data_IF_474684329975
#
_entry.id   IF_474684329975
#
_cell.length_a   1.000
_cell.length_b   1.000
_cell.length_c   1.000
_cell.angle_alpha   90.00
_cell.angle_beta   90.00
_cell.angle_gamma   90.00
#
_symmetry.space_group_name_H-M   'P 1'
#
loop_
_entity.id
_entity.type
_entity.pdbx_description
1 polymer ?
#
# COMPACT_ATOMS: atom_id res chain seq x y z
N UNK A 1 -61.82 19.41 -21.51
CA UNK A 1 -61.12 20.22 -22.06
C UNK A 1 -60.42 20.21 -23.52
N UNK A 2 -60.93 19.45 -24.65
CA UNK A 2 -59.49 19.49 -25.77
C UNK A 2 -58.89 20.34 -25.52
N UNK A 3 -57.52 20.02 -25.34
CA UNK A 3 -56.34 21.20 -25.46
C UNK A 3 -56.23 21.61 -27.38
N UNK A 4 -55.66 22.39 -27.33
CA UNK A 4 -55.58 22.82 -28.80
C UNK A 4 -54.35 22.23 -28.95
N UNK A 5 -53.87 21.86 -30.55
CA UNK A 5 -52.82 21.13 -31.09
C UNK A 5 -51.44 21.51 -31.20
N UNK A 6 -51.53 22.91 -30.58
CA UNK A 6 -50.45 23.91 -30.38
C UNK A 6 -50.04 23.41 -29.05
N UNK A 7 -50.91 24.01 -28.06
CA UNK A 7 -50.85 23.73 -26.70
C UNK A 7 -49.86 22.18 -26.42
N UNK A 8 -50.52 21.14 -26.98
CA UNK A 8 -49.93 19.86 -27.11
C UNK A 8 -48.29 19.92 -27.88
N UNK A 9 -48.05 20.54 -28.61
CA UNK A 9 -46.38 20.52 -28.97
C UNK A 9 -45.84 21.65 -28.20
N UNK A 10 -46.14 22.43 -28.27
CA UNK A 10 -45.63 23.63 -26.64
C UNK A 10 -45.19 22.43 -25.46
N UNK A 11 -46.56 21.94 -24.91
CA UNK A 11 -45.83 21.11 -23.37
C UNK A 11 -44.75 19.81 -24.08
N UNK A 12 -45.00 18.93 -25.33
CA UNK A 12 -44.08 18.08 -25.46
C UNK A 12 -41.67 19.04 -25.79
N UNK A 13 -42.31 20.02 -26.22
CA UNK A 13 -40.71 21.06 -27.04
C UNK A 13 -40.46 21.47 -25.52
N UNK A 14 -41.29 22.00 -24.33
CA UNK A 14 -40.70 22.59 -23.18
C UNK A 14 -40.81 21.12 -22.29
N UNK A 15 -41.36 20.28 -22.34
CA UNK A 15 -41.52 19.37 -21.42
C UNK A 15 -40.57 18.03 -21.42
N UNK A 16 -40.17 17.58 -22.48
CA UNK A 16 -39.65 16.77 -22.72
C UNK A 16 -37.85 17.09 -22.33
N UNK A 17 -37.05 18.32 -22.88
CA UNK A 17 -36.22 19.31 -22.37
C UNK A 17 -35.67 19.06 -20.55
N UNK A 18 -37.13 19.42 -20.27
CA UNK A 18 -37.11 19.43 -18.95
C UNK A 18 -36.87 17.98 -17.64
N UNK A 19 -37.60 17.46 -18.81
CA UNK A 19 -37.61 15.89 -17.96
C UNK A 19 -36.46 15.10 -17.77
N UNK A 20 -35.52 15.80 -19.12
CA UNK A 20 -34.20 14.68 -19.51
C UNK A 20 -33.24 15.44 -18.80
N UNK A 21 -33.66 17.11 -18.69
CA UNK A 21 -32.71 17.48 -17.38
C UNK A 21 -32.72 17.08 -15.92
N UNK A 22 -33.99 16.64 -15.61
CA UNK A 22 -34.13 16.40 -14.14
C UNK A 22 -33.88 14.68 -14.13
N UNK A 23 -34.00 14.17 -15.42
CA UNK A 23 -33.42 12.59 -15.21
C UNK A 23 -31.75 12.56 -14.97
N UNK A 24 -31.17 13.62 -16.11
CA UNK A 24 -29.60 13.89 -15.77
C UNK A 24 -29.05 14.15 -14.48
N UNK A 25 -29.14 15.14 -13.82
CA UNK A 25 -29.50 15.68 -12.45
C UNK A 25 -29.23 14.57 -11.81
N UNK A 26 -30.59 13.90 -11.54
CA UNK A 26 -30.79 12.89 -10.51
C UNK A 26 -30.15 11.85 -10.98
N UNK A 27 -29.10 11.16 -12.02
CA UNK A 27 -28.08 10.82 -12.29
C UNK A 27 -26.84 11.01 -11.92
N UNK A 28 -26.69 11.83 -11.97
CA UNK A 28 -25.37 12.85 -11.62
C UNK A 28 -25.80 13.10 -9.83
N UNK A 29 -26.27 12.65 -9.40
CA UNK A 29 -26.43 13.07 -7.95
C UNK A 29 -26.72 11.62 -7.22
N UNK A 30 -26.75 10.67 -8.17
CA UNK A 30 -26.82 9.52 -7.03
C UNK A 30 -25.69 8.80 -7.74
N UNK A 31 -24.98 9.02 -8.77
CA UNK A 31 -23.30 8.59 -8.43
C UNK A 31 -22.24 9.32 -7.56
N UNK A 32 -22.69 10.88 -7.60
CA UNK A 32 -21.97 11.69 -6.86
C UNK A 32 -22.34 11.08 -5.78
N UNK A 33 -23.69 10.59 -4.72
CA UNK A 33 -23.84 9.72 -3.68
C UNK A 33 -23.18 8.55 -3.55
N UNK A 34 -23.62 8.18 -4.51
CA UNK A 34 -22.31 6.54 -4.57
C UNK A 34 -21.47 6.70 -4.47
N UNK A 35 -20.32 7.38 -5.37
CA UNK A 35 -18.79 8.12 -4.83
C UNK A 35 -18.60 8.62 -3.37
N UNK A 36 -20.06 9.06 -2.71
CA UNK A 36 -19.23 9.53 -1.32
C UNK A 36 -19.88 8.67 -0.50
N UNK A 37 -20.42 7.91 -1.08
CA UNK A 37 -20.49 6.49 0.54
C UNK A 37 -19.52 5.48 0.43
N UNK A 38 -19.17 5.49 -1.48
CA UNK A 38 -17.83 4.35 -1.69
C UNK A 38 -16.53 5.14 -0.59
N UNK A 39 -16.27 6.33 -1.11
CA UNK A 39 -15.25 7.58 -0.83
C UNK A 39 -15.20 7.42 0.87
N UNK A 40 -16.09 7.63 1.62
CA UNK A 40 -16.77 7.47 2.91
C UNK A 40 -16.39 5.73 3.40
N UNK A 41 -17.34 5.22 2.99
CA UNK A 41 -16.38 3.67 3.45
C UNK A 41 -14.87 3.26 3.38
N UNK A 42 -14.07 4.01 2.34
CA UNK A 42 -12.77 4.02 1.68
C UNK A 42 -12.25 4.29 3.14
N UNK A 43 -12.74 6.04 3.60
CA UNK A 43 -12.26 6.64 5.15
C UNK A 43 -12.45 5.97 6.39
N UNK A 44 -13.66 5.15 6.55
CA UNK A 44 -14.15 4.77 7.44
C UNK A 44 -13.38 3.30 7.78
N UNK A 45 -12.92 2.82 7.07
CA UNK A 45 -11.97 1.67 7.07
C UNK A 45 -10.40 1.79 7.69
N UNK A 46 -10.23 3.33 8.04
CA UNK A 46 -8.94 3.28 8.49
C UNK A 46 -8.86 4.63 9.97
N UNK A 47 -10.38 4.43 10.29
CA UNK A 47 -9.98 5.43 12.08
C UNK A 47 -9.48 4.30 12.64
N UNK A 48 -8.59 3.48 13.24
CA UNK A 48 -8.28 2.96 14.72
C UNK A 48 -8.47 3.90 15.69
N UNK A 49 -7.88 3.55 16.72
CA UNK A 49 -8.11 4.11 18.17
C UNK A 49 -6.98 4.47 18.31
N UNK A 50 -6.72 5.09 19.27
CA UNK A 50 -5.09 6.47 19.17
C UNK A 50 -4.21 5.77 19.67
N UNK A 51 -4.49 3.80 20.32
CA UNK A 51 -2.98 3.33 20.73
C UNK A 51 -2.99 1.96 19.73
N UNK A 52 -4.05 1.97 18.85
CA UNK A 52 -4.49 0.90 17.83
C UNK A 52 -3.63 1.89 16.81
N UNK A 53 -3.72 2.87 16.63
CA UNK A 53 -3.63 3.73 15.47
C UNK A 53 -2.15 3.94 15.00
N UNK A 54 -1.41 3.31 15.88
CA UNK A 54 0.22 3.83 14.61
C UNK A 54 0.36 2.62 13.58
N UNK A 55 0.63 3.46 12.45
CA UNK A 55 1.12 2.58 11.36
C UNK A 55 1.88 1.42 11.57
N UNK A 56 2.08 0.29 11.19
CA UNK A 56 3.54 -0.47 10.80
C UNK A 56 4.05 0.82 9.80
N UNK A 57 5.30 0.62 10.43
CA UNK A 57 6.95 1.83 9.27
C UNK A 57 7.47 0.39 8.55
N UNK A 58 7.69 0.50 7.19
CA UNK A 58 8.69 -0.03 6.77
C UNK A 58 9.63 0.87 6.49
N UNK A 59 11.08 0.56 7.11
CA UNK A 59 12.45 1.06 6.73
C UNK A 59 12.93 0.49 5.72
N UNK A 60 13.03 1.25 5.04
CA UNK A 60 14.32 1.04 4.14
C UNK A 60 15.90 1.32 3.90
N UNK A 61 16.55 0.56 4.07
CA UNK A 61 17.88 0.94 3.88
C UNK A 61 18.82 0.37 2.92
N UNK A 62 19.11 1.38 1.69
CA UNK A 62 19.98 0.62 0.87
C UNK A 62 21.04 0.64 1.25
N UNK A 63 22.49 0.37 1.08
CA UNK A 63 23.87 0.62 0.99
C UNK A 63 24.55 0.04 0.14
N UNK A 64 25.60 0.88 0.30
CA UNK A 64 26.93 0.53 -1.06
C UNK A 64 28.22 0.66 0.03
N UNK A 65 29.18 -0.36 0.45
CA UNK A 65 30.66 -0.12 1.06
C UNK A 65 30.54 0.81 2.23
N UNK A 66 29.21 0.46 2.76
CA UNK A 66 28.81 0.84 4.68
C UNK A 66 28.50 0.14 5.31
N UNK A 67 29.58 -0.81 5.41
CA UNK A 67 29.28 -2.05 6.43
C UNK A 67 29.07 -1.90 8.37
N UNK A 68 30.42 -0.86 8.11
CA UNK A 68 30.42 -0.61 9.83
C UNK A 68 29.16 0.49 10.11
N UNK A 69 28.71 1.61 8.91
CA UNK A 69 28.22 2.28 9.69
C UNK A 69 26.28 1.80 9.15
N UNK A 70 26.41 0.88 8.28
CA UNK A 70 25.40 -0.03 8.40
C UNK A 70 24.65 -0.40 9.97
N UNK A 71 25.65 -1.16 10.05
CA UNK A 71 25.87 -1.71 11.37
C UNK A 71 25.12 -0.93 12.77
N UNK A 72 25.59 0.97 12.83
CA UNK A 72 25.48 1.73 13.53
C UNK A 72 23.95 1.95 13.48
N UNK A 73 23.49 2.49 12.14
CA UNK A 73 22.50 2.51 11.44
C UNK A 73 21.40 1.56 12.38
N UNK A 74 21.55 0.74 11.80
CA UNK A 74 20.39 -1.00 12.26
C UNK A 74 20.45 -0.76 13.80
N UNK A 75 21.29 -0.80 14.62
CA UNK A 75 21.36 -0.54 16.11
C UNK A 75 20.57 0.40 16.51
N UNK A 76 20.26 1.70 15.84
CA UNK A 76 19.84 2.73 16.34
C UNK A 76 18.72 2.29 16.25
N UNK A 77 18.41 1.97 14.57
CA UNK A 77 16.44 1.33 14.50
C UNK A 77 16.04 0.43 16.12
N UNK A 78 17.21 -0.59 15.90
CA UNK A 78 16.70 -1.40 16.87
C UNK A 78 16.34 -0.93 18.39
N UNK A 79 16.93 0.45 19.15
CA UNK A 79 16.92 0.95 20.33
C UNK A 79 15.89 2.19 19.83
N UNK A 80 15.01 2.07 18.64
CA UNK A 80 13.87 2.85 19.04
C UNK A 80 12.62 2.53 20.02
N UNK A 81 12.03 3.54 20.40
CA UNK A 81 10.83 3.30 21.40
C UNK A 81 9.65 2.98 20.27
N UNK A 82 10.10 2.91 19.31
CA UNK A 82 8.75 2.55 18.21
C UNK A 82 8.56 1.14 17.63
N UNK A 83 8.02 0.45 17.61
CA UNK A 83 8.31 -1.21 18.13
C UNK A 83 7.62 -1.77 16.71
N UNK A 84 6.76 -1.38 16.17
CA UNK A 84 5.65 -1.50 14.91
C UNK A 84 6.90 -1.13 13.80
N UNK A 85 7.74 -1.69 13.06
CA UNK A 85 8.29 -1.33 11.87
C UNK A 85 9.09 -2.76 11.45
N UNK A 86 9.24 -2.95 10.19
CA UNK A 86 9.98 -3.87 9.30
C UNK A 86 11.50 -2.99 8.88
N UNK A 87 12.32 -3.74 8.90
CA UNK A 87 13.84 -3.17 8.01
C UNK A 87 13.92 -3.85 6.86
N UNK A 88 14.17 -3.14 6.17
CA UNK A 88 14.28 -3.90 4.60
C UNK A 88 15.56 -3.30 4.16
N UNK A 89 16.57 -4.15 4.17
CA UNK A 89 18.12 -3.80 4.19
C UNK A 89 17.82 -4.26 2.64
N UNK A 90 19.17 -3.40 1.65
CA UNK A 90 18.83 -3.70 0.22
C UNK A 90 20.63 -3.64 -0.44
N UNK A 91 21.12 -4.48 -0.36
CA UNK A 91 22.69 -3.86 -1.15
C UNK A 91 22.83 -3.32 -2.67
N UNK A 92 23.06 -2.09 -2.29
CA UNK A 92 23.78 -1.79 -3.73
C UNK A 92 24.89 -2.09 -4.65
N UNK A 93 25.61 -3.45 -4.44
CA UNK A 93 26.09 -3.71 -5.30
C UNK A 93 27.66 -3.43 -4.46
N UNK A 94 27.17 -3.86 -3.00
CA UNK A 94 28.93 -3.73 -2.59
C UNK A 94 29.58 -4.50 -2.85
N UNK A 95 31.50 -4.52 -2.80
CA UNK A 95 32.23 -4.69 -2.92
C UNK A 95 33.19 -5.23 -1.34
N UNK A 96 32.87 -4.95 -0.47
CA UNK A 96 32.92 -5.02 1.06
C UNK A 96 31.94 -6.04 1.78
N UNK A 97 32.44 -6.51 2.85
CA UNK A 97 31.49 -6.99 3.86
C UNK A 97 30.25 -6.49 4.12
N UNK A 98 29.48 -5.68 3.17
CA UNK A 98 28.47 -4.59 3.59
C UNK A 98 26.96 -6.29 4.04
N UNK A 99 27.47 -6.87 2.85
CA UNK A 99 25.81 -8.15 2.24
C UNK A 99 26.02 -8.98 3.07
N UNK A 100 27.17 -9.46 3.79
CA UNK A 100 27.19 -10.27 5.18
C UNK A 100 26.87 -9.68 6.33
N UNK A 101 27.11 -8.16 6.76
CA UNK A 101 26.66 -7.32 8.05
C UNK A 101 25.16 -7.68 8.11
N UNK A 102 24.68 -7.06 6.57
CA UNK A 102 23.16 -7.09 6.46
C UNK A 102 22.67 -8.70 6.79
N UNK A 103 22.86 -9.33 6.23
CA UNK A 103 22.51 -11.14 6.65
C UNK A 103 22.47 -11.30 7.64
N UNK A 104 23.73 -11.32 8.40
CA UNK A 104 23.84 -11.54 10.30
C UNK A 104 22.80 -10.65 10.81
N UNK A 105 22.28 -9.38 10.45
CA UNK A 105 21.37 -9.02 11.30
C UNK A 105 19.88 -9.14 10.91
N UNK A 106 20.03 -9.93 9.81
CA UNK A 106 18.76 -10.32 9.39
C UNK A 106 18.05 -11.93 9.96
N UNK A 107 19.35 -12.33 10.30
CA UNK A 107 19.04 -14.12 11.13
C UNK A 107 18.74 -13.59 12.44
N UNK A 108 19.56 -12.85 13.17
CA UNK A 108 19.19 -12.43 14.85
C UNK A 108 18.22 -11.45 15.05
N UNK A 109 17.20 -10.75 14.25
CA UNK A 109 16.16 -9.86 14.28
C UNK A 109 14.90 -10.35 13.06
N UNK A 110 14.27 -10.80 13.52
CA UNK A 110 12.74 -11.31 12.78
C UNK A 110 12.47 -10.17 12.04
N UNK A 111 12.28 -9.11 12.25
CA UNK A 111 11.94 -7.42 12.14
C UNK A 111 12.46 -7.11 10.53
N UNK A 112 13.93 -7.74 10.51
CA UNK A 112 14.99 -7.21 9.78
C UNK A 112 15.28 -8.05 8.18
N UNK A 113 14.47 -7.95 7.44
CA UNK A 113 14.48 -8.50 5.90
C UNK A 113 15.82 -7.93 5.48
N UNK A 114 16.67 -9.05 5.06
CA UNK A 114 17.53 -9.00 3.83
C UNK A 114 16.61 -9.45 2.20
N UNK A 115 16.49 -7.88 1.22
CA UNK A 115 16.13 -7.78 0.44
C UNK A 115 17.04 -8.77 -0.76
N UNK A 116 18.59 -8.31 -0.48
CA UNK A 116 19.33 -9.22 -1.75
C UNK A 116 20.03 -8.05 -2.21
N UNK A 117 20.89 -8.45 -3.16
CA UNK A 117 21.33 -7.58 -3.72
C UNK A 117 20.58 -6.84 -5.04
N UNK A 118 20.66 -5.39 -5.38
CA UNK A 118 20.21 -4.95 -6.48
C UNK A 118 20.28 -5.01 -7.83
N UNK A 119 19.62 -5.68 -8.81
CA UNK A 119 19.85 -6.33 -9.64
C UNK A 119 20.46 -5.30 -10.69
N UNK A 120 20.86 -4.31 -10.75
CA UNK A 120 21.52 -3.16 -11.55
C UNK A 120 22.44 -2.32 -10.27
N UNK A 121 23.77 -2.51 -10.40
CA UNK A 121 24.71 -1.65 -9.53
C UNK A 121 25.17 -0.80 -10.59
N UNK A 122 24.65 -0.39 -11.98
CA UNK A 122 24.67 0.27 -13.16
C UNK A 122 23.37 1.73 -12.79
N UNK A 123 22.04 1.16 -12.06
CA UNK A 123 20.75 1.42 -12.33
C UNK A 123 21.07 2.33 -10.82
N UNK A 124 21.88 2.23 -10.12
CA UNK A 124 22.56 3.65 -8.87
C UNK A 124 21.64 3.36 -7.78
N UNK A 125 21.43 4.26 -6.76
CA UNK A 125 21.11 4.18 -5.39
C UNK A 125 19.83 4.17 -5.52
N UNK A 126 19.17 4.26 -6.62
CA UNK A 126 17.43 4.32 -6.79
C UNK A 126 16.87 3.24 -6.84
N UNK A 127 17.24 2.01 -7.32
CA UNK A 127 17.36 0.83 -7.92
C UNK A 127 16.86 0.07 -6.70
N UNK A 128 18.26 0.15 -5.59
CA UNK A 128 17.88 -0.45 -4.56
C UNK A 128 16.85 -0.07 -3.57
N UNK A 129 16.53 1.18 -3.72
CA UNK A 129 15.32 2.33 -2.80
C UNK A 129 13.88 0.96 -3.30
N UNK A 130 14.08 1.02 -4.92
CA UNK A 130 12.60 0.69 -5.79
C UNK A 130 12.72 -0.79 -5.15
N UNK A 131 13.75 -1.62 -5.01
CA UNK A 131 13.73 -2.75 -4.49
C UNK A 131 13.35 -3.08 -3.72
N UNK A 132 13.49 -2.50 -2.29
CA UNK A 132 13.26 -2.19 -1.50
C UNK A 132 12.01 -1.66 -0.96
N UNK A 133 11.22 -0.56 -1.95
CA UNK A 133 9.60 -0.68 -1.59
C UNK A 133 8.66 -1.86 -2.11
N UNK A 134 9.15 -2.24 -2.97
CA UNK A 134 8.52 -3.61 -3.69
C UNK A 134 8.79 -4.98 -2.52
N UNK A 135 9.47 -4.58 -1.53
CA UNK A 135 9.63 -5.83 -0.36
C UNK A 135 8.66 -5.00 0.81
N UNK A 136 8.31 -3.81 0.87
CA UNK A 136 7.72 -3.29 1.91
C UNK A 136 6.04 -4.27 1.82
N UNK A 137 5.71 -4.31 3.01
CA UNK A 137 4.62 -5.11 3.47
C UNK A 137 4.75 -6.46 2.50
N UNK A 138 5.66 -7.10 2.78
CA UNK A 138 5.93 -8.57 2.02
C UNK A 138 6.66 -9.42 3.38
N UNK A 139 7.69 -8.23 3.96
CA UNK A 139 8.69 -9.23 5.34
C UNK A 139 7.60 -9.64 6.45
N UNK A 140 8.49 -10.58 6.64
CA UNK A 140 7.30 -11.30 8.04
C UNK A 140 7.49 -11.12 9.03
N UNK A 141 5.95 -11.13 9.90
CA UNK A 141 5.73 -11.22 11.48
C UNK A 141 5.87 -9.93 12.14
N UNK A 142 5.66 -8.79 11.54
CA UNK A 142 4.99 -8.16 12.35
C UNK A 142 4.02 -8.79 13.34
N UNK A 143 4.21 -8.66 14.55
CA UNK A 143 2.58 -9.47 15.11
C UNK A 143 1.56 -8.62 15.40
N UNK A 144 0.81 -7.78 14.17
CA UNK A 144 -0.01 -6.92 14.29
C UNK A 144 -1.36 -8.41 14.46
N UNK A 145 -1.69 -8.33 15.77
CA UNK A 145 -3.02 -9.52 15.85
C UNK A 145 -4.01 -8.82 15.01
N UNK A 146 -4.52 -9.49 14.17
CA UNK A 146 -5.40 -8.73 13.30
C UNK A 146 -5.95 -8.77 11.75
N UNK A 147 -4.40 -8.91 11.15
CA UNK A 147 -4.37 -9.10 9.53
C UNK A 147 -4.02 -10.54 9.01
N UNK A 148 -5.27 -11.27 9.00
CA UNK A 148 -5.26 -12.20 7.46
C UNK A 148 -4.58 -11.31 6.11
N UNK A 149 -3.51 -11.72 5.41
CA UNK A 149 -3.39 -11.49 4.32
C UNK A 149 -3.82 -11.09 3.31
N UNK A 150 -4.37 -10.83 2.24
CA UNK A 150 -5.51 -10.85 0.96
C UNK A 150 -5.30 -11.32 0.49
N UNK A 151 -6.32 -12.53 -0.29
CA UNK A 151 -6.27 -13.02 -1.35
C UNK A 151 -5.49 -12.47 -2.77
N UNK A 152 -5.07 -11.26 -2.93
CA UNK A 152 -4.70 -10.24 -3.66
C UNK A 152 -3.08 -10.24 -3.26
N UNK A 153 -2.57 -10.84 -2.11
CA UNK A 153 -1.50 -10.03 -1.74
C UNK A 153 -0.34 -11.29 -2.41
N UNK A 154 -1.04 -12.86 -2.74
CA UNK A 154 -0.94 -13.46 -2.89
C UNK A 154 -0.29 -14.05 -3.89
N UNK A 155 1.06 -14.17 -4.33
CA UNK A 155 1.17 -14.82 -5.71
C UNK A 155 0.82 -15.95 -5.68
N UNK A 156 0.79 -16.25 -7.57
CA UNK A 156 0.30 -17.28 -7.96
C UNK A 156 0.45 -19.00 -6.85
N UNK A 157 1.62 -19.14 -6.36
CA UNK A 157 2.42 -20.09 -5.99
C UNK A 157 1.47 -20.13 -4.50
N UNK A 158 0.59 -19.12 -3.92
CA UNK A 158 0.63 -19.39 -2.40
C UNK A 158 -0.09 -20.59 -2.04
N UNK A 159 -1.03 -21.21 -2.81
CA UNK A 159 -1.92 -22.33 -2.97
C UNK A 159 -1.63 -24.15 -2.23
N UNK A 160 -0.33 -24.00 -2.63
CA UNK A 160 -0.03 -25.20 -2.33
C UNK A 160 1.16 -25.76 -0.96
N UNK A 161 1.10 -24.87 0.01
CA UNK A 161 1.65 -24.38 1.36
C UNK A 161 0.22 -24.87 2.47
N UNK A 162 -0.79 -25.40 1.97
CA UNK A 162 -1.65 -25.66 3.05
C UNK A 162 -1.94 -27.35 2.95
N UNK A 163 -0.88 -28.44 3.48
CA UNK A 163 -0.98 -29.84 3.80
C UNK A 163 0.04 -30.40 4.39
N UNK A 164 1.18 -30.50 5.59
CA UNK A 164 1.47 -31.36 6.15
C UNK A 164 1.06 -30.58 7.46
N UNK A 165 -0.03 -31.50 7.82
CA UNK A 165 0.21 -32.14 9.60
C UNK A 165 1.01 -32.99 9.58
#
# INVERSE_FOLDING_TARGET
MPVSPAQELVLVFIGLPVLAAAVTAAVVLALALSFEVRSARRRRRHAPTLWQQWPTVSIIVAAHNGGGLLADCIRSVQGSRYERYELILVDAGSTDNTPEVMAGFAAEDGRIVFAGRSPAAAAGYGAALNLGVGRAGGGAHVPSRGRRPRPADCGPDAAGLRRRE
#
